data_IF_763282814537
#
_entry.id   IF_763282814537
#
_cell.length_a   1.000
_cell.length_b   1.000
_cell.length_c   1.000
_cell.angle_alpha   90.00
_cell.angle_beta   90.00
_cell.angle_gamma   90.00
#
_symmetry.space_group_name_H-M   'P 1'
#
loop_
_entity.id
_entity.type
_entity.pdbx_description
1 polymer ?
#
# COMPACT_ATOMS: atom_id res chain seq x y z
N UNK A 1 7.17 -18.47 17.57
CA UNK A 1 7.61 -16.74 17.79
C UNK A 1 6.82 -16.14 16.13
N UNK A 2 6.57 -14.96 16.56
CA UNK A 2 6.16 -14.51 15.26
C UNK A 2 7.30 -13.99 13.79
N UNK A 3 6.19 -14.22 12.81
CA UNK A 3 7.22 -13.92 11.58
C UNK A 3 7.73 -12.27 11.22
N UNK A 4 7.84 -11.76 12.29
CA UNK A 4 8.41 -10.83 12.07
C UNK A 4 9.10 -10.65 13.47
N UNK A 5 9.65 -11.62 14.39
CA UNK A 5 10.28 -11.77 15.85
C UNK A 5 11.63 -10.77 15.27
N UNK A 6 11.82 -9.57 15.96
CA UNK A 6 13.17 -9.26 16.05
C UNK A 6 13.39 -8.44 14.86
N UNK A 7 12.84 -8.13 14.26
CA UNK A 7 12.36 -6.99 12.79
C UNK A 7 12.24 -5.89 13.11
N UNK A 8 12.91 -4.96 12.49
CA UNK A 8 12.60 -2.69 12.85
C UNK A 8 11.74 -2.60 11.45
N UNK A 9 10.33 -2.04 11.72
CA UNK A 9 9.55 -1.79 10.58
C UNK A 9 9.21 -0.69 10.81
N UNK A 10 9.43 -0.01 9.53
CA UNK A 10 8.93 1.33 9.14
C UNK A 10 8.02 1.66 8.46
N UNK A 11 6.79 2.22 8.80
CA UNK A 11 5.73 2.53 7.86
C UNK A 11 5.16 3.99 7.95
N UNK A 12 4.83 4.17 7.05
CA UNK A 12 4.64 6.02 6.05
C UNK A 12 2.86 5.46 5.49
N UNK A 13 2.58 6.33 6.04
CA UNK A 13 0.52 6.24 6.36
C UNK A 13 0.27 5.40 6.94
N UNK A 14 0.57 5.23 8.42
CA UNK A 14 0.09 4.18 9.35
C UNK A 14 -0.82 4.45 10.42
N UNK A 15 -1.48 5.55 10.51
CA UNK A 15 -2.73 5.99 11.34
C UNK A 15 -4.01 5.38 11.12
N UNK A 16 -3.98 4.74 9.74
CA UNK A 16 -5.54 4.33 9.56
C UNK A 16 -5.58 3.23 8.29
N UNK A 17 -6.69 3.03 8.18
CA UNK A 17 -6.96 1.84 6.85
C UNK A 17 -5.87 0.61 6.79
N UNK A 18 -5.33 0.40 5.57
CA UNK A 18 -4.18 -0.55 5.25
C UNK A 18 -3.21 -0.32 6.30
N UNK A 19 -2.83 1.01 6.27
CA UNK A 19 -1.21 1.04 7.35
C UNK A 19 -2.22 0.66 8.35
N UNK A 20 -2.19 1.17 9.10
CA UNK A 20 -2.77 0.88 10.77
C UNK A 20 -3.15 -0.53 10.73
N UNK A 21 -4.01 -1.49 10.07
CA UNK A 21 -3.88 -2.28 9.53
C UNK A 21 -2.61 -3.58 9.53
N UNK A 22 -2.32 -2.77 8.91
CA UNK A 22 -0.28 -3.04 8.70
C UNK A 22 0.62 -3.20 10.43
N UNK A 23 0.16 -1.77 10.59
CA UNK A 23 0.87 -1.62 12.06
C UNK A 23 0.97 -2.56 12.96
N UNK A 24 -0.52 -3.35 13.56
CA UNK A 24 -1.57 -3.87 14.27
C UNK A 24 -0.78 -5.26 13.75
N UNK A 25 -0.68 -5.64 12.49
CA UNK A 25 0.03 -6.65 12.09
C UNK A 25 1.43 -7.60 12.14
N UNK A 26 1.79 -6.00 12.29
CA UNK A 26 3.37 -6.20 12.12
C UNK A 26 3.45 -6.01 14.28
N UNK A 27 3.08 -5.40 14.81
CA UNK A 27 2.77 -5.63 16.30
C UNK A 27 2.85 -7.36 16.47
N UNK A 28 1.69 -7.80 16.53
CA UNK A 28 1.33 -9.03 16.85
C UNK A 28 2.25 -9.93 15.98
N UNK A 29 2.85 -9.59 15.20
CA UNK A 29 4.17 -10.53 14.37
C UNK A 29 5.16 -10.24 15.39
N UNK A 30 5.40 -9.49 15.97
CA UNK A 30 6.66 -9.17 17.14
C UNK A 30 7.49 -8.55 16.58
N UNK A 31 6.91 -7.54 15.34
CA UNK A 31 8.24 -6.27 15.20
C UNK A 31 8.18 -5.64 16.10
N UNK A 32 9.29 -4.46 16.24
CA UNK A 32 9.61 -3.30 16.46
C UNK A 32 9.12 -1.90 15.49
N UNK A 33 8.03 -1.67 15.73
CA UNK A 33 7.13 -0.49 14.64
C UNK A 33 7.56 0.91 14.69
N UNK A 34 7.71 1.34 14.44
CA UNK A 34 7.64 3.09 13.47
C UNK A 34 6.55 3.37 12.88
N UNK A 35 5.77 4.07 12.91
CA UNK A 35 4.98 4.68 11.98
C UNK A 35 4.57 6.09 12.20
N UNK A 36 4.51 6.29 10.68
CA UNK A 36 4.13 7.75 10.56
C UNK A 36 3.05 8.23 9.50
N UNK A 37 2.39 9.61 10.18
CA UNK A 37 1.22 9.85 9.27
C UNK A 37 1.22 11.46 9.68
N UNK A 38 0.57 12.53 8.89
CA UNK A 38 0.27 13.72 8.87
C UNK A 38 -0.80 14.02 10.03
N UNK A 39 -1.07 12.50 10.56
CA UNK A 39 -2.81 12.48 11.79
C UNK A 39 -2.59 11.94 12.33
N UNK A 40 -3.29 11.93 13.94
CA UNK A 40 -2.91 11.05 14.87
C UNK A 40 -3.41 9.71 14.40
N UNK A 41 -3.18 8.72 15.09
CA UNK A 41 -3.88 6.72 14.61
C UNK A 41 -5.58 6.86 14.96
N UNK A 42 -5.95 6.33 14.34
CA UNK A 42 -7.66 6.66 14.56
C UNK A 42 -7.71 5.91 15.79
N UNK A 43 -7.23 4.95 16.23
CA UNK A 43 -7.58 4.22 17.43
C UNK A 43 -6.24 4.25 17.72
N UNK A 44 -6.29 4.11 19.62
CA UNK A 44 -5.05 3.63 20.26
C UNK A 44 -4.43 2.13 20.06
N UNK A 45 -3.50 1.75 20.04
CA UNK A 45 -2.49 1.14 20.08
C UNK A 45 -1.25 0.35 20.70
N UNK A 46 -1.45 0.30 21.46
CA UNK A 46 0.22 -0.68 22.09
C UNK A 46 0.99 -1.42 21.44
N UNK A 47 2.45 -1.22 21.76
CA UNK A 47 3.67 -1.59 20.98
C UNK A 47 4.68 -1.14 19.46
N UNK A 48 3.86 -0.14 19.61
CA UNK A 48 4.02 0.88 18.43
C UNK A 48 4.64 2.19 18.81
N UNK A 49 5.29 2.90 17.87
CA UNK A 49 5.41 4.19 18.25
C UNK A 49 5.06 4.87 16.69
N UNK A 50 4.39 6.22 17.33
CA UNK A 50 3.75 6.76 16.02
C UNK A 50 4.66 8.44 16.31
N UNK A 51 4.50 9.07 14.86
CA UNK A 51 5.27 10.29 14.99
C UNK A 51 4.26 10.94 13.94
N UNK A 52 3.90 12.13 14.12
CA UNK A 52 3.49 12.77 12.90
C UNK A 52 4.63 13.53 11.72
N UNK A 53 4.52 12.97 10.57
CA UNK A 53 5.36 13.55 9.38
C UNK A 53 4.41 13.47 8.33
N UNK A 54 4.99 14.66 7.40
CA UNK A 54 4.54 14.94 5.92
C UNK A 54 5.51 14.23 5.09
N UNK A 55 4.88 12.93 4.82
CA UNK A 55 5.67 12.09 3.77
C UNK A 55 6.39 12.91 1.98
N UNK A 56 6.03 13.94 2.38
CA UNK A 56 6.17 14.90 1.20
C UNK A 56 7.00 15.83 1.39
N UNK A 57 7.51 15.72 3.10
CA UNK A 57 8.72 16.83 3.39
C UNK A 57 9.87 15.89 3.46
N UNK A 58 11.34 16.30 2.26
CA UNK A 58 11.95 15.75 2.77
C UNK A 58 13.04 15.21 3.46
N UNK A 59 13.05 16.91 4.34
CA UNK A 59 13.72 16.72 5.79
C UNK A 59 13.19 16.37 6.94
N UNK A 60 11.58 16.44 6.73
CA UNK A 60 10.97 15.06 7.97
C UNK A 60 11.17 14.26 7.89
N UNK A 61 11.19 13.26 6.81
CA UNK A 61 11.12 11.97 6.14
C UNK A 61 12.63 11.60 6.82
N UNK A 62 13.14 12.56 6.93
CA UNK A 62 15.17 12.12 6.82
C UNK A 62 15.06 12.46 8.51
N UNK A 63 14.64 13.29 9.25
CA UNK A 63 14.61 13.41 10.51
C UNK A 63 14.10 12.08 11.25
N UNK A 64 12.90 11.50 10.53
CA UNK A 64 12.24 10.38 11.60
C UNK A 64 12.83 9.23 11.49
N UNK A 65 13.45 9.04 9.73
CA UNK A 65 14.36 7.80 9.66
C UNK A 65 15.95 8.08 10.75
N UNK A 66 15.94 9.32 10.82
CA UNK A 66 17.54 9.21 11.98
C UNK A 66 17.30 9.05 12.98
N UNK A 67 16.04 9.78 13.03
CA UNK A 67 15.53 8.73 14.85
C UNK A 67 15.33 7.63 15.21
N UNK A 68 14.53 6.53 13.82
CA UNK A 68 14.73 5.31 13.88
C UNK A 68 15.87 4.48 14.30
N UNK A 69 16.68 5.11 13.29
CA UNK A 69 18.49 4.58 13.56
C UNK A 69 18.56 4.48 14.63
N UNK A 70 18.74 5.85 15.18
CA UNK A 70 19.04 6.59 16.58
C UNK A 70 18.84 5.40 17.70
N UNK A 71 17.22 5.22 17.51
CA UNK A 71 16.42 3.86 18.31
C UNK A 71 16.95 2.38 18.23
N UNK A 72 16.84 2.12 17.11
CA UNK A 72 16.21 0.83 16.76
C UNK A 72 18.02 -0.09 16.12
N UNK A 73 18.69 1.33 15.70
CA UNK A 73 20.18 0.52 15.03
C UNK A 73 20.11 0.03 13.66
N UNK A 74 18.84 0.00 13.07
CA UNK A 74 18.03 -1.16 11.68
C UNK A 74 17.34 -0.78 11.51
N UNK A 75 16.62 -0.90 10.25
CA UNK A 75 15.46 -0.90 9.54
C UNK A 75 15.42 -2.12 8.80
N UNK A 76 14.78 -3.17 8.90
CA UNK A 76 14.48 -4.44 8.48
C UNK A 76 13.35 -4.53 7.22
N UNK A 77 11.88 -3.56 8.05
CA UNK A 77 10.82 -3.62 6.57
C UNK A 77 10.82 -1.81 6.55
N UNK A 78 10.36 -1.85 5.05
CA UNK A 78 9.75 -0.62 4.88
C UNK A 78 8.91 -0.73 4.32
N UNK A 79 7.61 -0.15 4.70
CA UNK A 79 5.95 -0.06 3.73
C UNK A 79 5.53 1.48 3.48
N UNK A 80 5.55 1.62 2.27
CA UNK A 80 5.31 2.77 1.59
C UNK A 80 3.66 2.87 1.73
N UNK A 81 3.06 3.37 2.08
CA UNK A 81 1.26 3.29 1.93
C UNK A 81 0.83 4.81 1.88
N UNK A 82 1.37 5.32 1.89
CA UNK A 82 0.87 7.30 2.02
C UNK A 82 0.09 7.18 0.38
N UNK A 83 -0.78 7.83 0.36
CA UNK A 83 -1.44 7.89 -0.98
C UNK A 83 -3.11 8.50 -0.96
N UNK A 84 -3.52 9.00 -1.96
CA UNK A 84 -4.86 9.32 -2.22
C UNK A 84 -5.25 9.31 -3.19
N UNK A 85 -6.69 9.16 -3.58
CA UNK A 85 -7.56 8.68 -4.76
C UNK A 85 -7.92 10.49 -5.31
N UNK A 86 -7.85 10.60 -6.26
CA UNK A 86 -7.98 11.75 -7.17
C UNK A 86 -10.11 11.55 -7.54
N UNK A 87 -10.53 10.97 -8.45
CA UNK A 87 -11.38 10.39 -9.10
C UNK A 87 -12.56 11.41 -10.21
N UNK A 88 -10.98 11.80 -10.45
CA UNK A 88 -11.02 12.69 -12.02
C UNK A 88 -11.53 12.19 -13.18
N UNK A 89 -12.13 12.54 -13.84
CA UNK A 89 -11.15 12.32 -15.61
C UNK A 89 -10.40 13.03 -15.83
N UNK A 90 -9.67 13.01 -16.92
CA UNK A 90 -8.08 13.80 -17.38
C UNK A 90 -8.41 15.48 -17.83
N UNK A 91 -9.78 15.62 -18.51
CA UNK A 91 -9.90 16.84 -18.39
C UNK A 91 -10.08 17.78 -17.27
N UNK A 92 -10.56 16.76 -16.15
CA UNK A 92 -11.27 17.47 -15.38
C UNK A 92 -10.31 18.14 -14.12
N UNK A 93 -9.23 17.44 -14.35
CA UNK A 93 -7.84 17.20 -13.88
C UNK A 93 -7.56 18.27 -13.85
N UNK A 94 -6.90 19.18 -12.86
CA UNK A 94 -6.14 20.22 -13.31
C UNK A 94 -5.28 20.30 -12.79
N UNK A 95 -3.95 20.88 -13.51
CA UNK A 95 -2.59 20.77 -12.82
C UNK A 95 -2.19 20.11 -11.42
N UNK A 96 -2.93 21.39 -10.65
CA UNK A 96 -2.45 21.44 -8.72
C UNK A 96 -2.64 19.93 -8.40
N UNK A 97 -4.16 19.79 -9.03
CA UNK A 97 -4.67 18.25 -8.41
C UNK A 97 -3.30 17.37 -8.72
N UNK A 98 -3.06 17.17 -9.75
CA UNK A 98 -1.95 16.76 -10.88
C UNK A 98 -0.78 16.43 -9.65
N UNK A 99 0.27 17.84 -9.83
CA UNK A 99 0.96 18.11 -8.54
C UNK A 99 0.76 16.81 -7.43
N UNK A 100 -0.01 17.36 -6.79
CA UNK A 100 -0.48 16.92 -5.58
C UNK A 100 -0.76 15.46 -5.57
N UNK A 101 -0.96 14.94 -5.91
CA UNK A 101 -1.45 13.50 -6.13
C UNK A 101 0.01 12.88 -6.77
N UNK A 102 0.76 13.18 -7.43
CA UNK A 102 1.89 12.74 -8.01
C UNK A 102 2.90 13.30 -6.47
N UNK A 103 2.66 14.37 -5.54
CA UNK A 103 3.44 14.71 -4.75
C UNK A 103 3.15 13.40 -3.36
N UNK A 104 1.64 13.17 -3.34
CA UNK A 104 1.56 12.40 -2.00
C UNK A 104 1.59 10.66 -3.09
N UNK A 105 1.23 10.12 -3.76
CA UNK A 105 1.61 8.86 -4.28
C UNK A 105 2.41 8.55 -4.95
N UNK A 106 3.64 9.23 -5.34
CA UNK A 106 4.58 8.84 -6.06
C UNK A 106 6.14 9.71 -5.09
N UNK A 107 5.92 10.92 -4.97
CA UNK A 107 7.12 11.29 -3.85
C UNK A 107 7.05 11.19 -3.05
N UNK A 108 6.39 10.87 -2.07
CA UNK A 108 6.49 10.21 -0.67
C UNK A 108 7.21 8.92 -0.57
N UNK A 109 7.12 8.03 -1.23
CA UNK A 109 7.21 6.92 -1.10
C UNK A 109 8.50 6.53 -1.80
N UNK A 110 9.24 7.37 -2.98
CA UNK A 110 10.69 7.89 -3.41
C UNK A 110 11.03 8.35 -2.48
N UNK A 111 10.79 9.68 -1.32
CA UNK A 111 11.30 10.11 -0.01
C UNK A 111 11.44 8.88 1.03
N UNK A 112 10.97 8.43 0.95
CA UNK A 112 11.01 7.32 2.24
C UNK A 112 11.86 6.23 1.96
N UNK A 113 11.93 5.65 0.45
CA UNK A 113 12.58 5.10 0.38
C UNK A 113 13.87 5.17 -0.19
N UNK A 114 14.20 6.26 -0.58
CA UNK A 114 15.79 7.09 -0.30
C UNK A 114 16.17 7.34 0.91
N UNK A 115 15.63 7.59 1.63
CA UNK A 115 16.33 7.57 3.26
C UNK A 115 16.37 6.52 4.11
N UNK A 116 15.83 5.27 3.75
CA UNK A 116 15.68 4.04 4.52
C UNK A 116 17.03 3.22 3.76
N UNK A 117 16.74 3.23 2.30
CA UNK A 117 17.74 2.43 1.44
C UNK A 117 19.30 2.57 1.78
N UNK A 118 20.21 3.15 2.22
CA UNK A 118 21.34 3.49 2.23
C UNK A 118 21.85 2.58 3.27
N UNK A 119 21.07 2.68 4.54
CA UNK A 119 20.84 2.00 6.08
C UNK A 119 20.39 0.16 5.91
N UNK A 120 19.73 -0.20 4.52
CA UNK A 120 19.07 -1.25 4.47
C UNK A 120 20.58 -2.09 3.28
N UNK A 121 21.18 -1.22 2.65
CA UNK A 121 22.31 -1.73 1.67
C UNK A 121 23.46 -1.84 2.68
N UNK A 122 24.07 -1.23 4.15
CA UNK A 122 24.50 -1.28 4.46
C UNK A 122 24.55 -2.91 5.56
N UNK A 123 23.61 -2.91 5.82
CA UNK A 123 23.18 -4.21 6.62
C UNK A 123 22.65 -5.47 5.39
N UNK A 124 23.32 -5.27 4.11
CA UNK A 124 22.83 -6.56 3.49
C UNK A 124 21.45 -6.90 3.62
N UNK A 125 20.67 -6.41 4.11
CA UNK A 125 19.44 -7.18 4.02
C UNK A 125 18.45 -5.91 3.98
N UNK A 126 17.15 -6.33 3.61
CA UNK A 126 15.86 -5.53 3.41
C UNK A 126 14.91 -5.67 2.59
N UNK A 127 13.56 -5.49 3.45
CA UNK A 127 12.33 -5.73 2.34
C UNK A 127 11.42 -4.43 2.20
N UNK A 128 11.59 -3.92 1.19
CA UNK A 128 10.90 -2.63 0.96
C UNK A 128 8.92 -3.21 0.12
N UNK A 129 8.56 -2.67 0.82
CA UNK A 129 6.66 -2.89 0.18
C UNK A 129 6.13 -1.52 -0.12
N UNK A 130 5.55 -1.31 -0.93
CA UNK A 130 4.54 -0.01 -1.62
C UNK A 130 3.58 -0.71 -2.43
N UNK A 131 2.51 0.10 -1.47
CA UNK A 131 0.95 0.16 -1.75
C UNK A 131 0.46 0.61 -3.24
N UNK A 132 0.88 0.67 -4.08
CA UNK A 132 -0.34 0.16 -5.31
C UNK A 132 -1.18 0.35 -5.61
N UNK A 133 -1.88 -0.50 -6.47
CA UNK A 133 -3.36 -0.72 -6.67
C UNK A 133 -3.38 -2.10 -7.77
N UNK A 134 -4.87 -2.05 -7.83
CA UNK A 134 -5.13 -3.06 -9.18
C UNK A 134 -4.82 -1.74 -10.18
N UNK A 135 -4.93 -0.25 -10.09
CA UNK A 135 -5.29 0.47 -11.36
C UNK A 135 -3.46 0.80 -11.46
N UNK A 136 -2.52 0.53 -10.97
CA UNK A 136 -1.24 0.17 -11.33
C UNK A 136 -0.76 -1.06 -12.04
N UNK A 137 -1.79 -2.14 -12.47
CA UNK A 137 -1.60 -2.72 -13.68
C UNK A 137 -2.77 -2.80 -14.56
N UNK A 138 -3.69 -2.13 -14.65
CA UNK A 138 -5.20 -2.00 -15.36
C UNK A 138 -5.32 -0.26 -15.64
N UNK A 139 -5.74 0.01 -16.93
CA UNK A 139 -6.29 0.96 -16.94
C UNK A 139 -7.69 1.16 -16.69
N UNK A 140 -8.27 2.42 -16.33
CA UNK A 140 -9.07 2.66 -15.60
C UNK A 140 -10.17 4.14 -16.07
N UNK A 141 -11.05 4.03 -16.58
CA UNK A 141 -11.34 5.16 -17.04
C UNK A 141 -11.69 6.24 -16.78
N UNK A 142 -11.80 6.38 -15.35
CA UNK A 142 -12.65 7.30 -14.58
C UNK A 142 -11.41 7.82 -13.30
N UNK A 143 -10.56 7.24 -13.92
CA UNK A 143 -8.90 8.06 -13.12
C UNK A 143 -7.63 7.63 -13.29
N UNK A 144 -7.18 8.50 -14.78
CA UNK A 144 -6.09 8.11 -15.59
C UNK A 144 -5.19 8.49 -14.73
N UNK A 145 -5.00 9.83 -14.31
CA UNK A 145 -3.89 9.85 -13.57
C UNK A 145 -3.56 9.70 -12.17
N UNK A 146 -4.67 9.32 -11.27
CA UNK A 146 -4.10 8.11 -10.33
C UNK A 146 -3.59 7.21 -11.01
N UNK A 147 -4.04 6.62 -11.53
CA UNK A 147 -3.89 5.10 -12.43
C UNK A 147 -1.78 5.56 -12.99
N UNK A 148 -1.64 6.36 -13.38
CA UNK A 148 -0.41 6.78 -13.76
C UNK A 148 0.51 7.19 -12.30
N UNK A 149 0.14 7.55 -11.58
CA UNK A 149 0.92 7.41 -10.21
C UNK A 149 1.30 5.80 -9.59
N UNK A 150 0.12 5.12 -9.75
CA UNK A 150 0.53 3.91 -9.45
C UNK A 150 1.43 2.77 -9.93
N UNK A 151 1.05 2.97 -11.55
CA UNK A 151 1.90 2.35 -12.43
C UNK A 151 3.07 3.55 -12.25
N UNK A 152 3.42 4.27 -11.97
CA UNK A 152 4.79 5.12 -11.87
C UNK A 152 5.31 4.27 -10.44
N UNK A 153 4.49 3.65 -9.49
CA UNK A 153 4.96 3.29 -8.07
C UNK A 153 5.58 1.62 -8.61
N UNK A 154 4.67 1.09 -9.16
CA UNK A 154 4.87 -0.45 -9.87
C UNK A 154 6.76 -0.03 -10.34
N UNK A 155 7.06 0.71 -11.61
CA UNK A 155 8.21 0.40 -12.25
C UNK A 155 9.03 1.09 -11.19
N UNK A 156 9.11 2.15 -10.42
CA UNK A 156 10.12 2.66 -9.45
C UNK A 156 10.64 0.98 -8.68
N UNK A 157 9.63 0.41 -7.84
CA UNK A 157 9.57 -0.32 -6.86
C UNK A 157 10.79 -1.89 -7.81
N UNK A 158 9.98 -2.23 -9.21
CA UNK A 158 10.97 -2.95 -10.00
C UNK A 158 12.40 -2.73 -10.41
N UNK A 159 12.44 -1.16 -10.53
CA UNK A 159 14.14 -0.90 -10.39
C UNK A 159 14.53 -1.36 -9.89
N UNK A 160 14.60 -0.86 -8.34
CA UNK A 160 14.89 -0.93 -7.25
C UNK A 160 14.95 -2.37 -6.59
N UNK A 161 14.28 -3.17 -6.83
CA UNK A 161 14.13 -4.87 -6.74
C UNK A 161 15.83 -5.37 -7.81
N UNK A 162 15.59 -4.53 -9.20
CA UNK A 162 16.60 -5.39 -10.09
C UNK A 162 18.37 -4.76 -9.58
N UNK A 163 18.45 -3.22 -9.43
CA UNK A 163 19.42 -2.94 -9.25
C UNK A 163 20.33 -2.99 -7.76
N UNK A 164 19.17 -3.62 -6.38
CA UNK A 164 19.67 -3.85 -4.85
C UNK A 164 19.62 -5.50 -4.36
N UNK A 165 19.50 -6.35 -5.28
CA UNK A 165 19.01 -7.84 -4.89
C UNK A 165 20.11 -8.41 -4.61
N UNK A 166 21.23 -7.73 -5.21
CA UNK A 166 22.68 -8.53 -4.84
C UNK A 166 22.84 -7.98 -3.59
N UNK A 167 22.98 -6.67 -3.23
CA UNK A 167 22.48 -6.64 -1.65
C UNK A 167 21.58 -7.10 -0.86
N UNK A 168 20.86 -8.30 -1.24
CA UNK A 168 20.21 -8.63 0.14
C UNK A 168 18.80 -7.81 0.08
N UNK A 169 18.80 -6.97 -0.75
CA UNK A 169 17.45 -5.94 -0.75
C UNK A 169 16.18 -6.86 -1.87
N UNK A 170 15.02 -6.51 -0.88
CA UNK A 170 13.65 -6.82 -1.91
C UNK A 170 12.62 -6.11 -2.17
N UNK A 171 12.35 -5.87 -3.06
CA UNK A 171 11.16 -4.36 -3.48
C UNK A 171 10.37 -5.08 -4.08
N UNK A 172 8.95 -5.26 -3.22
CA UNK A 172 7.56 -5.36 -3.68
C UNK A 172 6.23 -4.54 -3.97
N UNK A 173 5.61 -4.49 -4.93
CA UNK A 173 3.99 -3.94 -4.93
C UNK A 173 3.14 -4.68 -4.00
N UNK A 174 2.02 -4.15 -3.33
CA UNK A 174 0.79 -5.01 -2.96
C UNK A 174 0.29 -4.16 -3.87
N UNK A 175 -1.05 -4.52 -4.64
CA UNK A 175 -1.80 -3.81 -5.39
C UNK A 175 -3.27 -4.73 -4.84
N UNK A 176 -3.64 -3.24 -4.08
CA UNK A 176 -5.27 -3.97 -3.72
C UNK A 176 -6.12 -3.66 -4.74
N UNK A 177 -7.60 -4.50 -4.32
CA UNK A 177 -8.40 -3.83 -4.52
C UNK A 177 -9.25 -2.76 -4.28
N UNK A 178 -11.00 -2.44 -4.50
CA UNK A 178 -11.97 -2.28 -3.50
C UNK A 178 -11.54 -2.84 -2.04
N UNK A 179 -11.48 -2.06 -1.23
CA UNK A 179 -10.92 -2.66 0.25
C UNK A 179 -11.77 -1.30 1.41
N UNK A 180 -12.45 -1.71 2.09
CA UNK A 180 -13.06 -0.92 3.14
C UNK A 180 -12.34 0.06 3.95
N UNK A 181 -11.93 1.14 4.19
CA UNK A 181 -11.17 1.78 4.05
C UNK A 181 -11.80 3.53 4.49
N UNK A 182 -11.12 4.15 4.92
CA UNK A 182 -11.88 5.67 4.96
C UNK A 182 -11.82 6.37 3.63
N UNK A 183 -10.57 6.07 2.93
CA UNK A 183 -10.26 6.04 1.61
C UNK A 183 -11.27 6.24 0.59
N UNK A 184 -12.01 4.76 0.96
CA UNK A 184 -12.95 4.51 0.24
C UNK A 184 -14.35 5.40 0.08
N UNK A 185 -14.40 5.30 1.68
CA UNK A 185 -15.72 6.34 2.47
C UNK A 185 -15.77 7.69 1.86
N UNK A 186 -14.45 8.49 1.76
CA UNK A 186 -14.31 9.82 1.99
C UNK A 186 -14.68 10.21 0.14
N UNK A 187 -14.50 9.37 -1.00
CA UNK A 187 -14.86 9.73 -2.01
C UNK A 187 -16.37 10.03 -2.24
N UNK A 188 -17.43 10.42 -1.26
CA UNK A 188 -18.18 9.77 -1.29
C UNK A 188 -19.40 10.77 -0.33
N UNK A 189 -20.42 11.09 -0.94
CA UNK A 189 -21.21 12.48 -0.16
C UNK A 189 -22.30 12.60 0.40
N UNK A 190 -22.62 10.71 0.64
CA UNK A 190 -23.69 10.54 1.28
C UNK A 190 -23.93 8.96 1.28
N UNK A 191 -24.90 8.52 2.70
CA UNK A 191 -24.75 7.04 3.05
C UNK A 191 -25.60 6.14 1.71
N UNK A 192 -26.28 7.13 0.90
CA UNK A 192 -27.00 6.47 -0.48
C UNK A 192 -26.28 6.34 -1.73
N UNK A 193 -25.00 6.96 -1.59
CA UNK A 193 -23.82 6.90 -2.31
C UNK A 193 -22.72 5.49 -2.41
N UNK A 194 -22.56 5.67 -1.01
CA UNK A 194 -22.23 4.60 -0.30
C UNK A 194 -22.61 3.31 -1.27
N UNK A 195 -23.73 3.01 -0.59
CA UNK A 195 -24.26 1.70 -0.79
C UNK A 195 -24.23 1.84 -2.85
N UNK A 196 -24.54 2.46 -3.23
CA UNK A 196 -24.93 2.24 -4.69
C UNK A 196 -23.28 2.30 -5.31
N UNK A 197 -22.38 2.78 -4.42
CA UNK A 197 -21.17 2.71 -5.01
C UNK A 197 -20.15 1.20 -4.66
N UNK A 198 -20.89 0.86 -3.23
CA UNK A 198 -20.77 -0.15 -2.58
C UNK A 198 -20.51 -1.92 -4.06
N UNK A 199 -22.43 -1.37 -3.84
CA UNK A 199 -22.74 -2.71 -5.21
C UNK A 199 -22.20 -2.48 -6.45
N UNK A 200 -21.99 -1.15 -7.09
CA UNK A 200 -21.13 -1.12 -8.00
C UNK A 200 -19.76 -1.90 -7.88
N UNK A 201 -18.95 -1.80 -7.47
CA UNK A 201 -17.99 -2.45 -6.52
C UNK A 201 -17.96 -4.06 -6.12
N UNK A 202 -19.05 -4.58 -5.31
CA UNK A 202 -18.79 -5.90 -5.59
C UNK A 202 -19.25 -6.55 -6.80
N UNK A 203 -20.58 -5.87 -7.54
CA UNK A 203 -20.65 -6.28 -9.16
C UNK A 203 -19.63 -6.36 -10.12
N UNK A 204 -18.90 -5.27 -9.73
CA UNK A 204 -17.28 -5.50 -10.49
C UNK A 204 -16.03 -6.40 -10.25
N UNK A 205 -16.69 -7.40 -9.20
CA UNK A 205 -15.25 -7.56 -8.47
C UNK A 205 -15.64 -9.38 -8.22
N UNK A 206 -14.78 -10.34 -9.02
CA UNK A 206 -15.15 -11.16 -8.91
C UNK A 206 -15.56 -12.45 -7.79
N UNK A 207 -14.72 -11.91 -6.70
CA UNK A 207 -14.44 -12.53 -5.37
C UNK A 207 -16.39 -12.05 -5.19
N UNK A 208 -17.16 -11.28 -5.47
CA UNK A 208 -18.27 -10.43 -4.79
C UNK A 208 -18.23 -10.18 -3.55
N UNK A 209 -17.47 -9.43 -3.47
CA UNK A 209 -17.03 -8.34 -2.19
C UNK A 209 -16.24 -7.37 -2.11
N UNK A 210 -16.17 -6.74 -1.31
CA UNK A 210 -15.16 -5.41 -1.10
C UNK A 210 -14.04 -6.20 -0.21
N UNK A 211 -12.66 -5.97 -0.14
CA UNK A 211 -11.91 -6.34 0.74
C UNK A 211 -11.62 -5.60 2.11
N UNK A 212 -11.11 -6.47 3.09
CA UNK A 212 -10.89 -6.24 4.79
C UNK A 212 -9.56 -5.48 4.60
N UNK A 213 -8.93 -3.97 5.21
CA UNK A 213 -7.62 -3.84 5.35
C UNK A 213 -6.86 -4.72 5.89
N UNK A 214 -7.33 -5.82 6.65
CA UNK A 214 -6.53 -6.67 7.35
C UNK A 214 -5.99 -7.99 6.36
N UNK A 215 -6.66 -7.77 5.36
CA UNK A 215 -6.58 -9.11 4.12
C UNK A 215 -4.92 -8.64 3.10
N UNK A 216 -4.84 -6.99 3.53
CA UNK A 216 -3.67 -6.83 2.41
C UNK A 216 -2.56 -6.57 3.48
N UNK A 217 -2.98 -6.02 5.02
CA UNK A 217 -2.07 -6.02 6.03
C UNK A 217 -1.18 -7.85 6.10
N UNK A 218 -1.87 -9.18 5.98
CA UNK A 218 -1.99 -10.42 5.87
C UNK A 218 -0.19 -10.14 5.00
N UNK A 219 -0.66 -10.16 3.33
CA UNK A 219 0.15 -10.18 2.20
C UNK A 219 1.58 -8.81 2.17
N UNK A 220 1.38 -8.18 3.18
CA UNK A 220 2.28 -7.14 3.28
C UNK A 220 3.38 -7.94 4.62
N UNK A 221 3.13 -8.49 5.86
CA UNK A 221 3.64 -9.16 6.46
C UNK A 221 4.64 -10.67 5.77
N UNK A 222 3.92 -10.93 4.97
CA UNK A 222 4.70 -12.29 3.68
C UNK A 222 5.49 -11.63 3.33
N UNK A 223 5.37 -10.68 2.97
CA UNK A 223 6.10 -9.50 2.11
C UNK A 223 7.48 -9.14 2.66
N UNK A 224 6.97 -8.74 4.04
CA UNK A 224 7.98 -8.33 4.86
C UNK A 224 8.94 -9.89 5.74
N UNK A 225 8.89 -10.75 5.50
CA UNK A 225 9.12 -12.07 6.34
C UNK A 225 9.59 -12.52 5.50
N UNK A 226 10.55 -13.44 6.54
CA UNK A 226 11.63 -14.47 5.45
C UNK A 226 11.16 -15.53 4.81
N UNK A 227 9.68 -15.76 4.46
CA UNK A 227 8.69 -16.61 3.87
C UNK A 227 8.99 -16.03 2.20
N UNK A 228 9.65 -15.04 2.13
CA UNK A 228 9.21 -14.63 1.06
C UNK A 228 11.00 -13.82 0.74
N UNK A 229 11.91 -14.61 0.96
CA UNK A 229 13.21 -14.38 0.34
C UNK A 229 13.60 -14.65 -0.68
N UNK A 230 13.18 -15.39 -1.63
CA UNK A 230 12.71 -15.13 -3.50
C UNK A 230 11.86 -14.57 -4.03
N UNK A 231 11.28 -13.34 -3.29
CA UNK A 231 10.60 -12.96 -3.58
C UNK A 231 10.63 -11.35 -4.07
N UNK A 232 10.85 -11.16 -5.42
CA UNK A 232 11.56 -9.71 -5.53
C UNK A 232 11.13 -9.34 -6.92
N UNK A 233 10.32 -8.07 -7.13
CA UNK A 233 9.99 -7.35 -8.33
C UNK A 233 8.75 -7.76 -8.13
N UNK A 234 7.61 -8.57 -7.58
CA UNK A 234 6.81 -8.98 -7.57
C UNK A 234 5.77 -7.90 -7.71
N UNK A 235 4.29 -7.85 -8.15
CA UNK A 235 3.18 -7.23 -8.21
C UNK A 235 2.12 -7.98 -7.81
N UNK A 236 2.11 -7.98 -6.58
CA UNK A 236 0.98 -8.91 -5.75
C UNK A 236 -0.16 -8.36 -5.42
N UNK A 237 -1.46 -8.78 -6.55
CA UNK A 237 -2.94 -8.35 -6.56
C UNK A 237 -3.77 -8.90 -5.27
N UNK A 238 -3.73 -8.03 -4.87
CA UNK A 238 -4.83 -8.53 -3.18
C UNK A 238 -6.42 -7.67 -3.37
N UNK A 239 -7.26 -8.10 -4.57
CA UNK A 239 -8.15 -7.79 -5.07
C UNK A 239 -9.52 -8.34 -5.60
N UNK A 240 -9.61 -9.70 -5.14
CA UNK A 240 -10.49 -10.83 -5.01
C UNK A 240 -10.62 -11.19 -6.83
N UNK A 241 -9.52 -11.25 -7.76
CA UNK A 241 -9.08 -11.16 -8.74
C UNK A 241 -9.76 -10.00 -10.18
N UNK A 242 -9.75 -9.42 -9.15
CA UNK A 242 -10.22 -7.80 -10.42
C UNK A 242 -9.20 -7.50 -11.55
N UNK A 243 -7.92 -7.97 -11.23
CA UNK A 243 -7.15 -7.53 -12.22
C UNK A 243 -6.39 -9.30 -13.36
N UNK A 244 -7.11 -10.10 -12.68
CA UNK A 244 -6.79 -11.52 -13.32
C UNK A 244 -7.97 -11.54 -14.76
N UNK A 245 -8.57 -10.60 -15.06
CA UNK A 245 -9.02 -11.27 -16.30
C UNK A 245 -9.97 -10.42 -16.41
N UNK A 246 -11.36 -10.73 -17.96
CA UNK A 246 -12.68 -9.79 -17.57
C UNK A 246 -13.33 -10.50 -17.37
N UNK A 247 -14.65 -10.25 -16.50
CA UNK A 247 -15.67 -10.73 -16.57
C UNK A 247 -17.16 -10.90 -17.17
N UNK A 248 -17.51 -11.91 -17.83
CA UNK A 248 -18.88 -12.06 -18.33
C UNK A 248 -19.93 -10.67 -18.26
N UNK A 249 -20.47 -9.74 -18.97
CA UNK A 249 -21.03 -8.97 -18.77
C UNK A 249 -22.78 -9.20 -18.09
N UNK A 250 -22.97 -10.50 -17.67
CA UNK A 250 -23.62 -11.16 -16.62
C UNK A 250 -23.49 -12.58 -15.36
N UNK A 251 -23.18 -11.84 -14.45
CA UNK A 251 -22.94 -12.71 -13.17
C UNK A 251 -23.45 -14.09 -13.22
N UNK A 252 -25.16 -13.36 -13.30
CA UNK A 252 -26.00 -14.60 -13.18
C UNK A 252 -25.95 -16.22 -14.17
N UNK A 253 -25.13 -15.37 -15.40
CA UNK A 253 -25.55 -16.11 -16.71
C UNK A 253 -24.39 -17.25 -15.98
N UNK A 254 -23.05 -16.99 -15.63
CA UNK A 254 -21.99 -17.85 -15.14
C UNK A 254 -22.44 -18.78 -13.81
N UNK A 255 -23.50 -18.35 -12.89
CA UNK A 255 -23.89 -19.20 -11.99
C UNK A 255 -25.09 -20.30 -12.46
N UNK A 256 -25.48 -20.06 -13.87
CA UNK A 256 -26.52 -20.34 -14.56
C UNK A 256 -25.83 -22.09 -15.17
N UNK A 257 -24.63 -21.11 -15.83
CA UNK A 257 -23.71 -22.47 -16.52
C UNK A 257 -22.71 -22.93 -16.01
N UNK A 258 -22.58 -22.72 -14.18
CA UNK A 258 -21.64 -23.90 -13.91
C UNK A 258 -22.29 -24.77 -12.51
N UNK A 259 -24.06 -24.47 -13.02
CA UNK A 259 -24.44 -25.55 -12.11
C UNK A 259 -24.28 -24.62 -10.33
N UNK A 260 -23.61 -23.41 -10.24
CA UNK A 260 -24.26 -23.19 -9.08
C UNK A 260 -25.41 -22.67 -8.36
N UNK A 261 -26.17 -23.18 -7.56
CA UNK A 261 -27.41 -22.38 -6.92
C UNK A 261 -27.37 -21.82 -5.89
#
# INVERSE_FOLDING_TARGET
>A
MGRLAGKVAVVFGGARGIGLATVKEFVAEGATVFASDIREPAEALDGYRHTLVDATDEAAVAAFVDGVMAEAGRIDVLFNNVGIHLGKSLVDTTLAEFDNIFALNVRAAYLGTRAVLPHMIEQKAGSIITTSSNGGVMGRPGDPVYNATKHALVGLTKSIAVAHAHQGIRANTVNPGAVDTDMLRSTLNSPEEFETKQHQLVASTPAARVGEAWEVAKAVVFLASDESRFVNGVVLPIDGAKAAGAMPGNRYSLDFELGVR
#
